data_IF_403485267960
#
_entry.id   IF_403485267960
#
_cell.length_a   1.000
_cell.length_b   1.000
_cell.length_c   1.000
_cell.angle_alpha   90.00
_cell.angle_beta   90.00
_cell.angle_gamma   90.00
#
_symmetry.space_group_name_H-M   'P 1'
#
loop_
_entity.id
_entity.type
_entity.pdbx_description
1 polymer ?
#
# COMPACT_ATOMS: atom_id res chain seq x y z
N UNK A 1 -40.24 -5.04 5.94
CA UNK A 1 -40.71 -6.03 7.32
C UNK A 1 -39.79 -7.05 6.93
N UNK A 2 -38.33 -7.05 7.20
CA UNK A 2 -37.59 -8.35 7.08
C UNK A 2 -37.55 -9.20 8.25
N UNK A 3 -37.76 -10.08 7.94
CA UNK A 3 -37.75 -10.78 9.27
C UNK A 3 -36.57 -11.42 9.78
N UNK A 4 -37.07 -11.99 10.80
CA UNK A 4 -35.85 -12.16 11.96
C UNK A 4 -34.68 -13.43 11.60
N UNK A 5 -35.34 -13.87 10.70
CA UNK A 5 -34.42 -15.63 10.01
C UNK A 5 -33.84 -14.91 9.31
N UNK A 6 -33.43 -13.65 8.67
CA UNK A 6 -32.67 -13.67 7.82
C UNK A 6 -30.72 -13.35 8.24
N UNK A 7 -30.61 -13.12 9.58
CA UNK A 7 -29.36 -13.33 9.93
C UNK A 7 -28.69 -15.04 10.75
N UNK A 8 -29.42 -16.00 10.28
CA UNK A 8 -28.94 -17.08 10.71
C UNK A 8 -27.92 -17.19 10.31
N UNK A 9 -27.21 -18.50 10.95
CA UNK A 9 -25.81 -19.19 10.49
C UNK A 9 -25.88 -19.65 8.81
N UNK A 10 -27.04 -19.71 8.94
CA UNK A 10 -27.26 -21.28 8.12
C UNK A 10 -27.28 -20.13 6.44
N UNK A 11 -27.83 -19.03 6.36
CA UNK A 11 -28.37 -17.93 5.53
C UNK A 11 -26.91 -17.01 5.14
N UNK A 12 -26.10 -17.07 6.28
CA UNK A 12 -24.54 -16.55 6.30
C UNK A 12 -23.92 -17.49 5.07
N UNK A 13 -23.86 -18.55 5.34
CA UNK A 13 -23.23 -20.24 4.75
C UNK A 13 -23.72 -20.05 3.33
N UNK A 14 -25.41 -20.09 3.15
CA UNK A 14 -25.68 -20.10 1.51
C UNK A 14 -24.90 -18.55 0.88
N UNK A 15 -25.20 -18.00 1.40
CA UNK A 15 -24.94 -16.64 0.92
C UNK A 15 -22.72 -16.79 0.09
N UNK A 16 -22.45 -17.47 1.36
CA UNK A 16 -20.50 -17.84 1.33
C UNK A 16 -20.61 -18.89 -0.15
N UNK A 17 -21.74 -19.87 -0.27
CA UNK A 17 -21.80 -20.72 -0.88
C UNK A 17 -21.95 -20.56 -2.21
N UNK A 18 -23.40 -19.26 -2.28
CA UNK A 18 -23.06 -18.58 -3.53
C UNK A 18 -22.16 -18.57 -4.88
N UNK A 19 -22.61 -18.94 -6.27
CA UNK A 19 -21.36 -18.26 -7.16
C UNK A 19 -21.01 -16.82 -7.14
N UNK A 20 -21.99 -16.36 -7.12
CA UNK A 20 -22.25 -14.53 -6.87
C UNK A 20 -21.03 -14.32 -5.82
N UNK A 21 -20.81 -15.24 -4.72
CA UNK A 21 -20.35 -15.02 -3.70
C UNK A 21 -18.48 -14.14 -3.80
N UNK A 22 -18.09 -15.06 -5.06
CA UNK A 22 -16.69 -14.68 -6.14
C UNK A 22 -16.42 -13.70 -6.53
N UNK A 23 -17.52 -13.03 -6.93
CA UNK A 23 -17.49 -11.81 -7.45
C UNK A 23 -18.67 -10.66 -6.78
N UNK A 24 -18.42 -10.04 -5.49
CA UNK A 24 -19.02 -9.06 -5.08
C UNK A 24 -20.13 -8.23 -6.31
N UNK A 25 -21.61 -7.66 -6.08
CA UNK A 25 -22.11 -7.10 -6.34
C UNK A 25 -23.06 -6.19 -6.01
N UNK A 26 -23.28 -4.90 -6.31
CA UNK A 26 -23.35 -3.52 -5.57
C UNK A 26 -25.18 -3.66 -4.61
N UNK A 27 -25.82 -4.45 -5.02
CA UNK A 27 -27.09 -4.68 -4.62
C UNK A 27 -27.14 -5.70 -3.46
N UNK A 28 -25.96 -6.60 -3.55
CA UNK A 28 -25.59 -7.69 -1.99
C UNK A 28 -25.38 -6.88 -1.11
N UNK A 29 -24.37 -6.03 -1.54
CA UNK A 29 -23.16 -5.34 -0.85
C UNK A 29 -24.17 -4.60 -0.17
N UNK A 30 -25.33 -4.07 -1.24
CA UNK A 30 -25.95 -2.90 0.14
C UNK A 30 -27.29 -3.67 0.73
N UNK A 31 -27.80 -4.89 0.32
CA UNK A 31 -28.39 -6.10 1.23
C UNK A 31 -27.56 -5.83 2.72
N UNK A 32 -26.34 -6.81 2.13
CA UNK A 32 -25.44 -7.19 3.81
C UNK A 32 -25.19 -5.73 4.69
N UNK A 33 -25.00 -4.57 4.28
CA UNK A 33 -24.77 -3.37 4.89
C UNK A 33 -26.40 -3.43 5.84
N UNK A 34 -27.56 -2.89 4.71
CA UNK A 34 -28.83 -3.11 5.75
C UNK A 34 -28.49 -4.30 6.85
N UNK A 35 -28.68 -4.79 6.70
CA UNK A 35 -28.36 -6.35 7.58
C UNK A 35 -27.53 -6.05 8.81
N UNK A 36 -26.58 -5.45 8.46
CA UNK A 36 -25.23 -4.85 9.51
C UNK A 36 -25.99 -3.61 10.04
N UNK A 37 -26.48 -2.40 9.45
CA UNK A 37 -27.21 -2.00 10.44
C UNK A 37 -28.21 -1.97 11.79
N UNK A 38 -28.84 -2.72 10.85
CA UNK A 38 -30.03 -3.75 11.63
C UNK A 38 -29.80 -4.32 12.89
N UNK A 39 -28.75 -4.92 13.13
CA UNK A 39 -28.22 -5.55 13.79
C UNK A 39 -26.76 -4.80 14.73
N UNK A 40 -26.59 -4.04 14.37
CA UNK A 40 -25.43 -3.27 14.77
C UNK A 40 -25.45 -1.42 15.82
N UNK A 41 -23.80 -1.30 15.79
CA UNK A 41 -23.91 -0.13 16.40
C UNK A 41 -23.81 1.04 15.18
N UNK A 42 -23.96 0.40 14.46
CA UNK A 42 -24.45 1.32 12.72
C UNK A 42 -25.59 2.07 12.55
N UNK A 43 -25.65 3.23 12.04
CA UNK A 43 -27.15 3.81 12.44
C UNK A 43 -27.72 4.07 10.89
N UNK A 44 -26.89 3.89 9.75
CA UNK A 44 -27.19 4.67 8.46
C UNK A 44 -26.17 3.95 7.60
N UNK A 45 -25.72 3.99 6.06
CA UNK A 45 -24.75 4.42 4.98
C UNK A 45 -25.53 5.29 4.06
N UNK A 46 -24.85 5.69 3.42
CA UNK A 46 -24.60 6.31 2.38
C UNK A 46 -24.17 5.68 0.84
N UNK A 47 -24.20 5.23 -0.17
CA UNK A 47 -23.72 5.50 -1.28
C UNK A 47 -22.95 6.61 -2.18
N UNK A 48 -21.63 7.01 -2.40
CA UNK A 48 -21.19 7.97 -2.77
C UNK A 48 -21.39 7.54 -4.70
N UNK A 49 -22.50 8.12 -4.90
CA UNK A 49 -23.11 7.59 -6.60
C UNK A 49 -21.93 8.43 -7.50
N UNK A 50 -21.39 9.44 -6.94
CA UNK A 50 -20.08 10.11 -8.33
C UNK A 50 -18.60 9.55 -7.93
N UNK A 51 -18.66 8.53 -7.13
CA UNK A 51 -17.47 7.98 -7.41
C UNK A 51 -17.45 6.50 -7.42
N UNK A 52 -18.35 5.94 -7.08
CA UNK A 52 -19.04 4.46 -7.49
C UNK A 52 -19.06 4.45 -8.62
N UNK A 53 -18.26 3.17 -9.16
CA UNK A 53 -18.10 2.87 -10.94
C UNK A 53 -17.28 3.96 -11.87
N UNK A 54 -16.91 5.18 -11.12
CA UNK A 54 -16.34 6.56 -11.75
C UNK A 54 -15.43 5.72 -12.72
N UNK A 55 -15.54 5.77 -14.00
CA UNK A 55 -14.44 5.78 -15.17
C UNK A 55 -14.28 4.70 -15.68
N UNK A 56 -15.48 3.42 -14.57
CA UNK A 56 -15.48 2.34 -15.10
C UNK A 56 -14.86 1.40 -14.50
N UNK A 57 -13.85 1.90 -13.81
CA UNK A 57 -13.30 1.06 -12.36
C UNK A 57 -14.65 0.38 -11.45
N UNK A 58 -14.58 -0.67 -11.14
CA UNK A 58 -15.27 -1.63 -10.73
C UNK A 58 -15.40 -1.42 -9.06
N UNK A 59 -15.28 -0.12 -8.63
CA UNK A 59 -15.47 -0.06 -7.38
C UNK A 59 -16.83 0.98 -6.78
N UNK A 60 -17.33 0.53 -5.71
CA UNK A 60 -18.39 1.59 -4.83
C UNK A 60 -17.48 1.85 -3.18
N UNK A 61 -17.87 3.60 -3.20
CA UNK A 61 -17.72 3.43 -1.74
C UNK A 61 -18.80 4.18 -0.94
N UNK A 62 -18.81 3.73 -0.09
CA UNK A 62 -19.77 4.30 1.25
C UNK A 62 -19.53 5.11 2.37
N UNK A 63 -20.05 5.60 2.68
CA UNK A 63 -19.68 5.88 4.25
C UNK A 63 -20.90 5.19 5.24
N UNK A 64 -20.75 4.40 6.13
CA UNK A 64 -21.06 4.01 7.58
C UNK A 64 -21.56 4.43 8.19
N UNK A 65 -22.28 5.14 8.52
CA UNK A 65 -22.41 6.12 9.46
C UNK A 65 -23.01 5.15 11.27
N UNK A 66 -21.97 6.02 12.17
CA UNK A 66 -22.49 5.77 13.98
C UNK A 66 -22.36 6.68 14.70
N UNK A 67 -22.63 6.71 15.66
CA UNK A 67 -22.20 7.85 16.80
C UNK A 67 -21.53 7.38 18.04
N UNK A 68 -20.59 7.63 17.96
CA UNK A 68 -19.57 7.66 19.04
C UNK A 68 -20.02 7.90 20.48
N UNK A 69 -19.60 6.82 21.08
CA UNK A 69 -19.97 6.68 22.72
C UNK A 69 -19.29 6.99 23.21
N UNK A 70 -17.97 8.09 22.80
CA UNK A 70 -16.95 8.30 23.84
C UNK A 70 -17.39 10.10 23.97
N UNK A 71 -18.16 10.78 22.44
CA UNK A 71 -18.17 12.16 22.73
C UNK A 71 -20.05 12.54 21.89
N UNK A 72 -20.41 11.00 22.26
CA UNK A 72 -22.20 11.58 21.51
C UNK A 72 -22.27 11.99 20.04
N UNK A 73 -21.07 12.16 19.20
CA UNK A 73 -21.00 12.78 17.80
C UNK A 73 -21.43 11.51 17.24
N UNK A 74 -21.69 11.81 15.94
CA UNK A 74 -22.12 11.29 14.65
C UNK A 74 -21.22 11.51 14.09
N UNK A 75 -20.63 10.22 13.30
CA UNK A 75 -19.31 10.13 12.62
C UNK A 75 -19.44 9.19 11.97
N UNK A 76 -18.49 8.46 10.21
CA UNK A 76 -18.63 7.58 9.61
C UNK A 76 -17.42 7.07 9.29
N UNK A 77 -17.36 6.09 9.12
CA UNK A 77 -16.48 4.94 8.34
C UNK A 77 -16.53 4.29 6.83
N UNK A 78 -15.54 4.97 6.35
CA UNK A 78 -14.88 5.11 4.71
C UNK A 78 -15.24 3.25 4.25
N UNK A 79 -16.05 2.71 3.97
CA UNK A 79 -15.91 1.01 3.14
C UNK A 79 -16.13 1.87 1.52
N UNK A 80 -14.37 0.94 1.03
CA UNK A 80 -14.37 0.92 -0.53
C UNK A 80 -14.14 -1.06 -0.45
N UNK A 81 -15.07 -1.12 -1.84
CA UNK A 81 -15.33 -2.00 -2.69
C UNK A 81 -15.45 -2.51 -3.45
N UNK A 82 -14.28 -3.06 -4.24
CA UNK A 82 -13.70 -3.54 -5.64
C UNK A 82 -14.56 -4.97 -5.92
N UNK A 83 -15.34 -4.84 -7.23
CA UNK A 83 -16.31 -5.78 -7.16
C UNK A 83 -15.40 -6.62 -8.37
N UNK A 84 -14.43 -6.97 -7.95
CA UNK A 84 -13.94 -8.26 -9.38
C UNK A 84 -12.98 -9.19 -8.47
N UNK A 85 -12.75 -9.90 -9.24
CA UNK A 85 -11.15 -11.27 -8.82
C UNK A 85 -10.33 -10.83 -7.86
N UNK A 86 -10.14 -11.39 -6.67
CA UNK A 86 -9.35 -11.00 -5.60
C UNK A 86 -7.76 -11.08 -6.59
N UNK A 87 -7.09 -10.08 -6.62
CA UNK A 87 -6.07 -10.68 -7.61
C UNK A 87 -4.44 -10.52 -6.55
N UNK A 88 -4.82 -10.78 -5.30
CA UNK A 88 -3.87 -11.61 -4.44
C UNK A 88 -3.62 -13.44 -4.67
N UNK A 89 -2.53 -13.79 -5.23
CA UNK A 89 -1.63 -14.91 -5.02
C UNK A 89 -2.06 -16.24 -3.74
N UNK A 90 -1.89 -14.98 -2.63
CA UNK A 90 -1.02 -15.55 -1.30
C UNK A 90 -2.60 -14.64 -0.38
N UNK A 91 -3.62 -15.39 -0.08
CA UNK A 91 -5.03 -15.16 1.34
C UNK A 91 -4.28 -15.96 2.36
N UNK A 92 -4.63 -14.87 3.75
CA UNK A 92 -4.02 -15.84 5.04
C UNK A 92 -5.57 -15.21 5.68
N UNK A 93 -5.64 -16.50 6.77
CA UNK A 93 -6.57 -16.18 8.20
C UNK A 93 -5.61 -15.19 8.98
N UNK A 94 -6.45 -13.91 8.95
CA UNK A 94 -5.71 -13.48 10.32
C UNK A 94 -6.55 -12.50 11.51
N UNK A 95 -6.18 -12.86 13.10
CA UNK A 95 -7.48 -12.72 13.64
C UNK A 95 -7.28 -10.75 13.37
N UNK A 96 -8.58 -10.61 13.59
CA UNK A 96 -9.25 -9.64 14.16
C UNK A 96 -8.66 -9.32 15.84
N UNK A 97 -7.49 -8.51 15.78
CA UNK A 97 -6.81 -8.34 16.85
C UNK A 97 -5.85 -6.99 17.05
N UNK A 98 -6.56 -6.21 17.96
CA UNK A 98 -5.28 -5.10 17.81
C UNK A 98 -5.32 -4.25 19.39
N UNK A 99 -3.88 -3.91 19.37
CA UNK A 99 -3.97 -2.90 20.93
C UNK A 99 -4.72 -2.06 20.96
N UNK A 100 -5.38 -1.41 19.74
CA UNK A 100 -6.73 -0.56 19.62
C UNK A 100 -8.08 -1.27 19.70
N UNK A 101 -8.34 -2.80 20.64
CA UNK A 101 -9.62 -3.05 20.00
C UNK A 101 -9.58 -4.05 21.24
N UNK A 102 -10.87 -4.13 22.14
CA UNK A 102 -11.51 -4.94 22.74
C UNK A 102 -12.09 -6.38 22.46
N UNK A 103 -11.32 -7.52 22.74
CA UNK A 103 -12.13 -8.52 21.43
C UNK A 103 -12.30 -9.94 22.89
N UNK A 104 -13.55 -10.34 22.62
CA UNK A 104 -13.55 -11.76 23.38
C UNK A 104 -13.09 -12.61 22.71
N UNK A 105 -12.84 -13.95 23.81
CA UNK A 105 -12.45 -14.92 23.01
C UNK A 105 -13.86 -16.13 22.57
N UNK A 106 -13.65 -16.85 21.38
CA UNK A 106 -12.51 -17.00 20.75
C UNK A 106 -12.26 -15.96 19.75
N UNK A 107 -11.10 -15.69 19.29
CA UNK A 107 -10.60 -14.31 18.20
C UNK A 107 -11.42 -14.64 17.16
N UNK A 108 -12.18 -13.53 16.51
CA UNK A 108 -12.63 -13.65 15.34
C UNK A 108 -11.57 -13.28 14.59
N UNK A 109 -11.50 -14.37 13.28
CA UNK A 109 -10.82 -14.42 11.91
C UNK A 109 -11.21 -13.50 10.73
N UNK A 110 -10.83 -13.27 9.85
CA UNK A 110 -11.36 -12.95 8.36
C UNK A 110 -9.42 -13.38 7.49
N UNK A 111 -9.80 -13.36 6.46
CA UNK A 111 -9.29 -13.29 5.13
C UNK A 111 -8.67 -12.22 4.92
N UNK A 112 -7.16 -11.94 5.00
CA UNK A 112 -6.44 -10.91 4.33
C UNK A 112 -5.23 -11.51 2.88
N UNK A 113 -4.73 -10.60 2.27
CA UNK A 113 -4.00 -10.72 1.39
C UNK A 113 -2.45 -11.19 2.65
N UNK A 114 -1.69 -11.90 2.27
CA UNK A 114 -0.54 -11.88 3.14
C UNK A 114 0.90 -10.82 3.20
N UNK A 115 1.80 -10.35 3.91
CA UNK A 115 2.73 -9.46 3.93
C UNK A 115 3.43 -9.68 2.86
N UNK A 116 3.86 -10.53 1.42
CA UNK A 116 4.26 -10.67 0.54
C UNK A 116 3.14 -10.37 -0.61
N UNK A 117 2.07 -10.41 -0.25
CA UNK A 117 1.22 -9.94 -1.29
C UNK A 117 0.81 -8.76 -0.86
N UNK A 118 0.72 -8.06 -0.31
CA UNK A 118 0.89 -6.44 0.30
C UNK A 118 2.07 -5.99 -0.49
N UNK A 119 3.29 -6.04 -0.12
CA UNK A 119 4.05 -5.87 -0.83
C UNK A 119 4.14 -5.32 -2.08
N UNK A 120 4.06 -6.44 -2.53
CA UNK A 120 3.69 -6.42 -4.37
C UNK A 120 2.40 -5.06 -4.85
N UNK A 121 1.43 -5.52 -3.90
CA UNK A 121 0.50 -4.60 -4.41
C UNK A 121 0.88 -2.71 -4.00
N UNK A 122 1.67 -2.54 -2.73
CA UNK A 122 1.89 -1.53 -2.11
C UNK A 122 3.63 -0.81 -3.49
N UNK A 123 4.08 -1.32 -4.22
CA UNK A 123 5.13 -1.02 -5.14
C UNK A 123 4.31 -0.80 -6.48
N UNK A 124 3.28 -1.12 -6.95
CA UNK A 124 1.58 -0.78 -7.97
C UNK A 124 1.86 0.78 -7.32
N UNK A 125 1.25 1.14 -6.01
CA UNK A 125 0.89 1.85 -5.71
C UNK A 125 1.92 3.10 -5.63
N UNK A 126 2.81 3.15 -5.52
CA UNK A 126 3.90 3.75 -5.31
C UNK A 126 4.77 4.00 -6.56
N UNK A 127 4.20 4.05 -7.66
CA UNK A 127 4.50 4.58 -9.04
C UNK A 127 3.90 5.37 -9.51
N UNK A 128 4.05 6.72 -9.34
CA UNK A 128 3.22 8.12 -9.46
C UNK A 128 3.31 8.75 -10.78
N UNK A 129 4.23 8.07 -11.82
CA UNK A 129 4.59 8.49 -13.04
C UNK A 129 3.75 7.34 -14.02
N UNK A 130 3.88 6.37 -13.68
CA UNK A 130 2.79 5.06 -14.24
C UNK A 130 1.54 4.98 -14.00
N UNK A 131 0.95 3.73 -12.95
CA UNK A 131 -0.08 3.30 -12.20
C UNK A 131 -0.53 3.64 -11.46
N UNK A 132 0.95 3.87 -10.48
CA UNK A 132 0.48 4.47 -8.70
C UNK A 132 -0.39 5.91 -8.44
N UNK A 133 -0.34 6.40 -7.07
CA UNK A 133 -0.93 7.64 -7.03
C UNK A 133 -0.15 8.84 -7.67
N UNK A 134 -0.62 9.54 -8.83
CA UNK A 134 0.05 10.37 -9.78
C UNK A 134 0.20 11.52 -9.12
N UNK A 135 1.71 12.12 -9.82
CA UNK A 135 2.07 13.38 -9.31
C UNK A 135 0.95 14.57 -9.76
N UNK A 136 0.99 15.86 -9.00
CA UNK A 136 0.44 17.04 -9.05
C UNK A 136 -1.43 16.86 -8.87
N UNK A 137 -1.62 15.65 -8.07
CA UNK A 137 -3.05 15.10 -7.87
C UNK A 137 -3.54 15.54 -6.60
N UNK A 138 -2.97 16.60 -5.85
CA UNK A 138 -3.08 17.01 -4.39
C UNK A 138 -3.11 15.46 -3.61
N UNK A 139 -2.39 14.44 -3.92
CA UNK A 139 -1.94 13.08 -2.99
C UNK A 139 -1.29 13.26 -2.43
N UNK A 140 0.02 14.01 -2.29
CA UNK A 140 1.27 14.05 -1.91
C UNK A 140 1.43 13.45 -0.66
N UNK A 141 0.41 13.36 0.26
CA UNK A 141 0.42 12.87 1.51
C UNK A 141 0.44 11.33 1.16
N UNK A 142 -0.91 10.81 0.28
CA UNK A 142 -1.11 9.49 0.31
C UNK A 142 -0.25 8.71 -0.50
N UNK A 143 0.69 9.04 -1.79
CA UNK A 143 1.88 8.72 -1.78
C UNK A 143 3.22 8.37 -0.89
N UNK A 144 3.16 9.30 0.08
CA UNK A 144 4.12 8.92 0.95
C UNK A 144 3.60 7.89 2.26
N UNK A 145 2.24 7.97 2.75
CA UNK A 145 1.96 6.62 2.97
C UNK A 145 2.04 5.19 2.35
N UNK A 146 1.84 5.31 1.04
CA UNK A 146 2.42 3.97 0.32
C UNK A 146 3.94 3.56 0.57
N UNK A 147 4.97 4.73 0.44
CA UNK A 147 6.07 4.42 0.62
C UNK A 147 6.52 4.08 2.07
N UNK A 148 5.76 4.80 3.22
CA UNK A 148 5.49 4.35 4.82
C UNK A 148 5.25 3.30 4.96
N UNK A 149 4.30 2.41 4.21
CA UNK A 149 4.10 1.23 4.13
C UNK A 149 4.97 0.04 3.28
N UNK A 150 5.57 0.75 2.73
CA UNK A 150 6.80 -0.51 1.70
C UNK A 150 7.61 -0.54 2.79
N UNK A 151 7.92 0.62 3.48
CA UNK A 151 9.33 0.70 4.46
C UNK A 151 8.91 -0.27 5.81
N UNK A 152 7.89 -0.33 6.25
CA UNK A 152 7.51 -1.53 7.22
C UNK A 152 7.09 -2.92 6.76
N UNK A 153 6.56 -3.19 5.51
CA UNK A 153 6.35 -4.29 5.05
C UNK A 153 8.12 -4.65 4.60
N UNK A 154 9.04 -4.29 3.87
CA UNK A 154 10.18 -4.46 3.87
C UNK A 154 10.79 -5.65 4.68
N UNK A 155 10.87 -5.32 5.87
CA UNK A 155 10.75 -5.57 7.44
C UNK A 155 10.85 -6.85 8.00
N UNK A 156 9.44 -7.33 6.90
CA UNK A 156 8.63 -8.52 7.33
C UNK A 156 8.07 -9.51 6.33
N UNK A 157 8.40 -9.13 4.95
CA UNK A 157 8.11 -9.54 3.74
C UNK A 157 9.57 -10.82 3.55
N UNK A 158 9.16 -12.01 3.26
CA UNK A 158 10.17 -13.29 3.24
C UNK A 158 9.99 -14.06 2.07
N UNK A 159 9.08 -13.93 1.00
CA UNK A 159 8.51 -14.50 -0.19
C UNK A 159 9.08 -13.78 -1.43
N UNK A 160 9.99 -13.24 -1.80
CA UNK A 160 10.00 -12.52 -3.11
C UNK A 160 9.24 -12.89 -4.55
N UNK A 161 8.80 -14.27 -4.24
CA UNK A 161 7.95 -15.06 -5.68
C UNK A 161 6.76 -14.44 -5.69
N UNK A 162 6.07 -14.79 -4.01
CA UNK A 162 4.34 -14.13 -4.31
C UNK A 162 4.66 -12.47 -4.41
N UNK A 163 5.87 -11.84 -3.58
CA UNK A 163 5.68 -10.43 -3.88
C UNK A 163 5.90 -9.98 -5.41
N UNK A 164 6.44 -10.21 -6.26
CA UNK A 164 6.35 -9.96 -7.90
C UNK A 164 5.32 -11.10 -8.38
N UNK A 165 4.60 -12.42 -8.21
CA UNK A 165 3.44 -12.64 -8.49
C UNK A 165 2.47 -11.95 -8.23
N UNK A 166 2.30 -10.70 -6.79
CA UNK A 166 1.31 -9.93 -6.47
C UNK A 166 1.70 -8.72 -6.86
N UNK A 167 2.70 -7.87 -7.36
CA UNK A 167 2.96 -7.01 -8.31
C UNK A 167 2.18 -7.33 -9.47
N UNK A 168 2.45 -8.20 -10.41
CA UNK A 168 2.30 -9.00 -11.96
C UNK A 168 0.75 -8.66 -12.19
N UNK A 169 0.00 -9.22 -11.25
CA UNK A 169 -1.02 -9.25 -11.33
C UNK A 169 -1.92 -8.35 -11.10
N UNK A 170 -1.76 -7.19 -9.89
CA UNK A 170 -1.97 -6.08 -9.58
C UNK A 170 -1.74 -4.88 -10.38
N UNK A 171 -0.45 -4.88 -10.78
CA UNK A 171 -0.18 -4.07 -11.86
C UNK A 171 -1.05 -4.10 -13.58
N UNK A 172 -1.31 -5.47 -13.78
CA UNK A 172 -2.07 -5.90 -14.57
C UNK A 172 -3.52 -5.38 -14.44
N UNK A 173 -3.91 -6.03 -13.57
CA UNK A 173 -4.95 -5.04 -13.22
C UNK A 173 -5.59 -3.85 -13.59
N UNK A 174 -4.52 -3.28 -12.88
CA UNK A 174 -4.48 -1.73 -12.76
C UNK A 174 -4.41 -1.09 -14.33
N UNK A 175 -3.09 -1.50 -15.16
CA UNK A 175 -3.59 -1.07 -16.51
C UNK A 175 -4.59 -1.70 -16.84
N UNK A 176 -5.11 -1.98 -16.98
CA UNK A 176 -6.57 -2.58 -17.67
C UNK A 176 -6.98 -1.56 -17.15
N UNK A 177 -7.70 -1.39 -15.83
CA UNK A 177 -8.40 -0.23 -15.21
C UNK A 177 -8.22 1.36 -15.73
N UNK A 178 -6.83 1.48 -15.77
CA UNK A 178 -6.44 2.83 -16.40
C UNK A 178 -6.61 3.30 -17.34
N UNK A 179 -6.86 2.05 -18.67
CA UNK A 179 -6.94 2.36 -19.74
C UNK A 179 -5.14 2.65 -20.39
N UNK A 180 -4.07 2.13 -20.06
CA UNK A 180 -2.62 2.34 -19.53
C UNK A 180 -1.82 1.34 -20.47
N UNK A 181 -0.77 1.39 -20.96
CA UNK A 181 0.18 0.73 -21.51
C UNK A 181 1.36 1.36 -21.17
N UNK A 182 1.95 0.08 -20.39
CA UNK A 182 3.28 0.90 -19.50
C UNK A 182 3.60 -1.34 -19.17
N UNK A 183 5.17 -1.48 -19.82
CA UNK A 183 5.61 -2.47 -19.38
C UNK A 183 5.45 -2.68 -17.43
N UNK A 184 6.04 -3.69 -17.22
CA UNK A 184 5.84 -4.12 -15.57
C UNK A 184 7.61 -3.29 -15.26
N UNK A 185 8.14 -3.62 -15.83
CA UNK A 185 9.87 -3.17 -16.03
C UNK A 185 9.67 -1.69 -16.12
N UNK A 186 8.77 -0.48 -16.90
CA UNK A 186 8.63 0.60 -16.45
C UNK A 186 7.79 1.03 -15.31
N UNK A 187 7.31 0.60 -14.72
CA UNK A 187 6.41 0.42 -13.37
C UNK A 187 7.61 -0.15 -12.52
N UNK A 188 8.58 -0.75 -12.50
CA UNK A 188 9.29 -1.32 -11.24
C UNK A 188 10.29 0.16 -11.51
N UNK A 189 10.83 0.38 -12.52
CA UNK A 189 11.70 1.75 -13.14
C UNK A 189 10.88 3.27 -12.33
N UNK A 190 9.96 3.40 -12.45
CA UNK A 190 9.42 4.22 -12.34
C UNK A 190 9.54 4.48 -10.13
N UNK A 191 8.91 3.31 -10.10
CA UNK A 191 9.73 3.21 -8.47
C UNK A 191 10.75 3.45 -7.76
N UNK A 192 11.96 2.98 -8.86
CA UNK A 192 12.91 3.28 -8.77
C UNK A 192 13.87 4.72 -8.36
N UNK A 193 12.89 5.25 -9.76
CA UNK A 193 13.38 6.71 -10.54
C UNK A 193 12.44 7.86 -9.08
N UNK A 194 11.50 7.52 -8.82
CA UNK A 194 10.66 8.19 -7.63
C UNK A 194 11.24 7.96 -6.39
N UNK A 195 12.26 6.67 -5.84
CA UNK A 195 12.85 7.07 -4.95
C UNK A 195 14.62 7.55 -4.94
N UNK A 196 14.85 7.30 -6.50
CA UNK A 196 16.11 8.19 -6.47
C UNK A 196 15.87 9.60 -5.87
N UNK A 197 14.68 10.39 -6.67
CA UNK A 197 14.06 11.61 -6.14
C UNK A 197 14.41 12.20 -5.19
N UNK A 198 14.04 11.58 -3.91
CA UNK A 198 14.26 11.29 -2.55
C UNK A 198 15.41 11.15 -1.96
N UNK A 199 16.41 10.49 -2.80
CA UNK A 199 17.79 10.45 -2.20
C UNK A 199 18.53 11.36 -2.48
N UNK A 200 18.05 11.77 -4.09
CA UNK A 200 18.64 13.42 -4.29
C UNK A 200 18.24 15.18 -3.78
N UNK A 201 17.25 14.74 -3.22
CA UNK A 201 16.76 16.00 -2.50
C UNK A 201 16.80 17.03 -3.44
N UNK A 202 17.62 18.60 -3.13
CA UNK A 202 17.27 19.59 -3.66
C UNK A 202 18.36 20.15 -4.36
N UNK A 203 18.88 18.10 -4.71
CA UNK A 203 19.76 17.80 -5.98
C UNK A 203 19.47 17.75 -6.76
N UNK A 204 17.78 17.76 -7.12
CA UNK A 204 17.21 17.33 -8.74
C UNK A 204 17.16 18.37 -9.21
N UNK A 205 16.87 18.88 -10.89
CA UNK A 205 16.52 20.05 -11.29
C UNK A 205 15.22 19.82 -12.36
N UNK A 206 15.13 20.78 -12.56
CA UNK A 206 13.46 20.55 -13.25
C UNK A 206 12.65 20.52 -13.35
N UNK A 207 11.54 19.70 -13.75
CA UNK A 207 10.41 18.32 -13.33
C UNK A 207 11.06 17.76 -12.43
N UNK A 208 11.95 17.10 -12.24
CA UNK A 208 12.10 16.69 -11.03
C UNK A 208 12.23 17.51 -10.00
N UNK A 209 12.63 18.03 -9.51
CA UNK A 209 12.67 18.66 -8.61
C UNK A 209 10.85 19.31 -7.79
N UNK A 210 10.06 19.67 -8.77
CA UNK A 210 9.00 20.02 -8.16
C UNK A 210 8.27 18.42 -7.79
N UNK A 211 8.32 17.15 -8.52
CA UNK A 211 8.39 16.36 -8.02
C UNK A 211 9.05 15.89 -6.79
N UNK A 212 10.25 16.20 -6.66
CA UNK A 212 10.81 15.97 -5.11
C UNK A 212 10.22 17.16 -4.27
N UNK A 213 9.94 17.77 -4.48
CA UNK A 213 8.97 18.85 -3.96
C UNK A 213 7.65 18.72 -2.90
N UNK A 214 6.93 17.60 -4.09
CA UNK A 214 5.62 17.35 -3.93
C UNK A 214 6.02 15.81 -2.70
N UNK A 215 7.05 15.36 -3.18
CA UNK A 215 7.46 13.87 -2.07
C UNK A 215 7.62 14.36 -0.70
N UNK A 216 8.33 15.66 -0.83
CA UNK A 216 8.85 16.27 0.76
C UNK A 216 7.79 16.93 1.48
N UNK A 217 6.63 17.71 0.98
CA UNK A 217 5.62 18.10 1.11
C UNK A 217 4.57 16.99 2.21
N UNK A 218 4.59 15.66 1.05
CA UNK A 218 3.96 14.58 2.09
C UNK A 218 4.63 14.38 2.61
N UNK A 219 6.09 13.99 3.50
CA UNK A 219 6.78 13.42 4.44
C UNK A 219 6.18 14.43 5.86
N UNK A 220 6.18 15.71 5.18
CA UNK A 220 5.64 16.85 6.37
C UNK A 220 4.61 16.05 6.83
N UNK A 221 3.41 16.14 6.44
CA UNK A 221 2.27 15.54 6.40
C UNK A 221 1.85 14.30 7.28
N UNK A 222 2.66 13.13 6.98
CA UNK A 222 2.28 11.90 7.42
C UNK A 222 2.23 11.81 8.96
N UNK A 223 3.32 13.03 9.34
CA UNK A 223 3.68 12.06 10.76
C UNK A 223 2.12 12.21 11.85
N UNK A 224 1.45 12.85 11.70
CA UNK A 224 -0.10 12.80 12.51
C UNK A 224 -0.85 11.58 12.63
N UNK A 225 -0.75 11.10 11.49
CA UNK A 225 -1.21 9.74 11.15
C UNK A 225 -0.34 8.34 11.24
N UNK A 226 0.22 8.25 12.20
CA UNK A 226 1.36 7.41 12.53
C UNK A 226 1.10 7.09 14.54
N UNK A 227 1.37 5.92 14.06
CA UNK A 227 1.12 5.25 15.58
C UNK A 227 2.30 5.91 16.52
N UNK A 228 3.20 6.27 16.28
CA UNK A 228 4.26 6.80 17.21
C UNK A 228 4.41 7.99 15.93
N UNK A 229 4.38 9.39 15.97
CA UNK A 229 3.97 10.47 15.23
C UNK A 229 6.00 11.17 14.71
N UNK A 230 6.02 10.47 14.37
CA UNK A 230 7.83 10.66 14.19
C UNK A 230 7.89 10.12 13.24
N UNK A 231 8.44 10.49 11.96
CA UNK A 231 8.65 10.40 10.46
C UNK A 231 9.35 11.55 9.95
N UNK A 232 10.52 11.63 9.57
CA UNK A 232 11.67 12.56 9.18
C UNK A 232 12.00 12.48 7.90
N UNK A 233 12.66 13.31 7.13
CA UNK A 233 13.33 12.96 5.77
C UNK A 233 14.17 11.88 5.86
N UNK A 234 15.11 11.38 6.70
CA UNK A 234 15.59 10.27 6.75
C UNK A 234 15.39 9.31 6.80
N UNK A 235 14.09 9.30 7.31
CA UNK A 235 12.98 7.56 7.22
C UNK A 235 12.59 8.12 6.00
N UNK A 236 11.68 8.48 5.20
CA UNK A 236 11.62 8.17 3.96
C UNK A 236 12.70 8.20 3.02
N UNK A 237 14.20 8.77 3.31
CA UNK A 237 15.26 8.40 2.07
C UNK A 237 15.87 6.57 2.61
N UNK A 238 15.48 6.21 3.64
CA UNK A 238 15.56 4.98 4.27
C UNK A 238 14.78 3.90 3.16
N UNK A 239 13.35 4.29 3.48
CA UNK A 239 12.15 3.78 3.23
C UNK A 239 12.05 3.64 1.56
N UNK A 240 12.56 4.91 1.16
CA UNK A 240 12.66 4.81 -0.69
C UNK A 240 13.80 3.75 -1.29
N UNK A 241 14.71 3.99 -0.57
CA UNK A 241 15.97 3.25 -0.87
C UNK A 241 15.79 1.24 -0.56
N UNK A 242 14.59 1.20 0.30
CA UNK A 242 14.60 -0.07 0.62
C UNK A 242 13.42 -0.66 -0.54
N UNK A 243 12.44 0.52 -0.92
CA UNK A 243 11.28 0.04 -1.72
C UNK A 243 11.77 -0.02 -3.23
N UNK A 244 13.27 0.62 -3.38
CA UNK A 244 13.71 0.64 -4.49
C UNK A 244 14.82 -0.62 -5.07
N UNK A 245 15.12 -1.23 -3.44
CA UNK A 245 15.58 -2.66 -3.69
C UNK A 245 14.72 -2.89 -4.11
N UNK A 246 13.37 -3.63 -3.62
CA UNK A 246 12.30 -4.40 -3.95
C UNK A 246 12.15 -4.98 -5.23
N UNK A 247 12.37 -3.24 -5.85
CA UNK A 247 11.77 -2.90 -7.01
C UNK A 247 13.18 -3.54 -8.09
N UNK A 248 14.05 -3.45 -7.76
CA UNK A 248 15.32 -3.68 -8.68
C UNK A 248 15.54 -5.00 -8.55
N UNK A 249 15.17 -5.70 -7.61
CA UNK A 249 15.20 -7.59 -7.55
C UNK A 249 13.96 -7.97 -8.45
N UNK A 250 13.14 -7.73 -8.07
CA UNK A 250 11.42 -7.24 -9.38
C UNK A 250 12.03 -7.77 -10.48
N UNK A 251 12.83 -6.14 -10.70
CA UNK A 251 13.09 -5.97 -12.58
C UNK A 251 13.98 -7.29 -12.62
N UNK A 252 15.03 -7.59 -12.05
CA UNK A 252 16.04 -8.22 -12.50
C UNK A 252 15.71 -9.92 -12.12
N UNK A 253 14.68 -10.25 -11.79
CA UNK A 253 13.94 -11.63 -12.20
C UNK A 253 14.38 -12.12 -10.39
N UNK A 254 15.53 -11.90 -9.52
CA UNK A 254 16.31 -11.87 -8.75
C UNK A 254 15.07 -11.40 -6.86
N UNK A 255 14.62 -12.65 -7.14
CA UNK A 255 13.39 -13.88 -5.73
C UNK A 255 14.35 -13.92 -4.56
N UNK A 256 15.92 -14.21 -4.75
CA UNK A 256 16.39 -14.50 -3.24
C UNK A 256 16.03 -13.63 -2.14
N UNK A 257 15.82 -14.01 -1.08
CA UNK A 257 16.01 -13.28 0.68
C UNK A 257 16.64 -12.43 0.56
N UNK A 258 15.86 -10.97 0.95
CA UNK A 258 17.27 -9.79 1.58
C UNK A 258 17.77 -10.23 2.82
N UNK A 259 18.80 -10.14 3.01
CA UNK A 259 19.88 -10.01 4.45
C UNK A 259 19.55 -8.95 4.84
N UNK A 260 19.25 -8.70 5.89
CA UNK A 260 19.25 -7.31 6.77
C UNK A 260 20.78 -7.08 7.18
N UNK A 261 20.93 -5.76 7.30
CA UNK A 261 22.26 -5.80 7.79
C UNK A 261 22.06 -5.06 9.49
N UNK A 262 22.82 -5.43 9.92
CA UNK A 262 22.77 -4.99 11.22
C UNK A 262 23.73 -3.88 11.77
N UNK A 263 22.76 -2.75 12.78
CA UNK A 263 23.37 -1.41 12.91
C UNK A 263 24.85 -1.71 13.33
N UNK A 264 25.78 -2.59 13.82
CA UNK A 264 26.76 -2.84 14.00
C UNK A 264 27.78 -3.09 13.22
N UNK A 265 27.24 -3.46 12.43
CA UNK A 265 27.85 -4.24 10.73
C UNK A 265 27.86 -3.01 10.08
N UNK A 266 27.02 -1.92 10.20
CA UNK A 266 26.96 -0.88 9.17
C UNK A 266 27.86 -0.19 9.19
N UNK A 267 29.21 0.05 8.56
CA UNK A 267 29.86 1.43 8.30
C UNK A 267 29.47 1.71 6.81
N UNK A 268 29.02 3.32 6.72
CA UNK A 268 28.67 3.72 5.48
C UNK A 268 29.87 3.78 4.41
N UNK A 269 31.24 4.53 5.02
CA UNK A 269 32.25 4.25 3.99
C UNK A 269 32.28 2.47 3.23
N UNK A 270 31.67 1.24 3.37
CA UNK A 270 31.57 0.48 2.52
C UNK A 270 30.97 0.18 1.82
N UNK A 271 30.03 0.91 1.80
CA UNK A 271 28.83 1.09 0.54
C UNK A 271 28.89 2.60 -0.12
N UNK A 272 30.00 3.10 -0.48
CA UNK A 272 29.74 4.02 -1.70
C UNK A 272 29.77 3.78 -2.91
N UNK A 273 29.15 3.92 -3.72
CA UNK A 273 28.69 3.65 -5.18
C UNK A 273 30.01 4.64 -6.05
N UNK A 274 30.86 4.39 -6.73
CA UNK A 274 31.99 4.95 -7.13
C UNK A 274 31.70 4.88 -8.71
N UNK A 275 31.01 5.10 -9.51
CA UNK A 275 30.33 4.50 -10.53
C UNK A 275 29.27 4.40 -10.88
N UNK A 276 28.76 4.73 -12.55
CA UNK A 276 27.12 4.50 -13.10
C UNK A 276 26.22 5.09 -12.81
N UNK A 277 24.93 5.10 -12.88
CA UNK A 277 23.97 6.29 -12.63
C UNK A 277 23.82 6.56 -11.61
N UNK A 278 24.11 5.63 -10.01
CA UNK A 278 23.59 6.32 -8.61
C UNK A 278 24.71 6.16 -8.45
N UNK A 279 25.83 6.86 -8.60
CA UNK A 279 26.97 7.79 -7.90
C UNK A 279 26.57 8.79 -7.04
N UNK A 280 26.18 9.25 -7.56
CA UNK A 280 25.55 11.07 -6.93
C UNK A 280 24.84 10.74 -5.68
N UNK A 281 24.14 9.64 -5.62
CA UNK A 281 23.59 9.16 -4.44
C UNK A 281 24.61 9.46 -3.47
N UNK A 282 25.50 8.57 -3.25
CA UNK A 282 26.73 8.10 -1.93
C UNK A 282 26.96 9.47 -1.51
N UNK A 283 26.97 10.63 -2.60
CA UNK A 283 27.71 12.24 -1.89
C UNK A 283 26.08 12.49 -1.13
N UNK A 284 24.88 12.36 -1.32
CA UNK A 284 23.82 12.76 -0.88
C UNK A 284 23.40 12.32 0.54
N UNK A 285 23.72 11.20 0.55
CA UNK A 285 23.19 10.26 1.64
C UNK A 285 24.28 9.76 2.55
N UNK A 286 25.29 10.05 2.33
CA UNK A 286 26.44 9.36 3.24
C UNK A 286 26.60 9.32 4.57
N UNK A 287 26.12 10.73 4.77
CA UNK A 287 26.30 11.26 6.33
C UNK A 287 24.96 11.32 7.11
N UNK A 288 24.08 10.37 6.51
CA UNK A 288 22.82 9.79 7.14
C UNK A 288 22.76 9.01 8.14
N UNK A 289 22.22 9.28 9.47
CA UNK A 289 22.38 8.17 10.35
C UNK A 289 21.79 6.75 9.67
N UNK A 290 21.53 6.51 8.80
CA UNK A 290 19.98 5.27 8.53
C UNK A 290 20.93 4.54 7.17
N UNK A 291 20.17 3.49 6.99
CA UNK A 291 20.59 2.10 5.96
C UNK A 291 20.12 2.45 5.05
N UNK A 292 20.14 3.80 4.23
CA UNK A 292 20.10 4.31 2.85
C UNK A 292 20.98 4.10 1.96
N UNK A 293 22.08 4.47 2.21
CA UNK A 293 23.54 3.99 1.14
C UNK A 293 23.69 2.91 1.11
N UNK A 294 23.09 1.45 1.88
CA UNK A 294 23.42 0.18 1.99
C UNK A 294 22.50 0.12 0.92
N UNK A 295 20.98 0.16 1.39
CA UNK A 295 20.30 -0.36 0.23
C UNK A 295 20.38 0.20 -1.29
N UNK A 296 21.23 1.48 -1.43
CA UNK A 296 21.51 2.34 -2.62
C UNK A 296 22.78 1.67 -3.59
N UNK A 297 23.35 0.54 -2.56
CA UNK A 297 24.23 0.49 -2.67
C UNK A 297 24.15 -1.56 -3.34
N UNK A 298 23.04 -2.13 -3.11
CA UNK A 298 22.74 -3.41 -3.37
C UNK A 298 21.73 -2.56 -4.87
N UNK A 299 20.94 -1.50 -5.02
CA UNK A 299 20.28 -1.17 -6.29
C UNK A 299 21.32 -1.38 -7.17
N UNK A 300 22.54 -0.29 -7.03
CA UNK A 300 23.39 -0.11 -7.85
C UNK A 300 24.36 -1.71 -8.24
N UNK A 301 24.30 -2.61 -7.54
CA UNK A 301 25.32 -3.81 -7.69
C UNK A 301 23.98 -4.75 -8.92
N UNK A 302 22.40 -4.36 -9.00
CA UNK A 302 22.07 -5.13 -9.65
C UNK A 302 21.24 -4.89 -11.15
N UNK A 303 21.55 -3.44 -11.26
CA UNK A 303 20.80 -2.93 -12.33
C UNK A 303 21.72 -1.78 -12.93
N UNK A 304 23.15 -1.58 -12.48
CA UNK A 304 24.36 -0.45 -12.83
C UNK A 304 24.60 -1.13 -13.77
#
# INVERSE_FOLDING_TARGET
MINESSLSKEWIEELRSAELYKKAHPELMEKILEEIIASSSFTSFKCDENRTFADGFPKAHYDIFYISKFDGAENNILLDVVFDEIPYPEIIEAPIKSVLLNTSEPDTTTKVPSINSLTGDKLTAFAPNTIGIKYNSNKDLQIIKQLFDLGRLFHVADDFNVVADSFNRIAATQLDYQKKDFSMDEILLDTINTSYLLAMQNKNKDDALLKYEELHSGVKKIPPFLPEPKYSMYNAIEDSAKAAFIAAKLLMNDYTHIEKIDKKDYDPNEFHITDGKYKAVTKMIKGMPNFSLYYWRQVSKLIN
#
